data_IF_143650782516
#
_entry.id   IF_143650782516
#
_cell.length_a   1.000
_cell.length_b   1.000
_cell.length_c   1.000
_cell.angle_alpha   90.00
_cell.angle_beta   90.00
_cell.angle_gamma   90.00
#
_symmetry.space_group_name_H-M   'P 1'
#
loop_
_entity.id
_entity.type
_entity.pdbx_description
1 polymer ?
#
# COMPACT_ATOMS: atom_id res chain seq x y z
N UNK A 1 -47.71 -0.83 31.54
CA UNK A 1 -47.13 -1.06 33.01
C UNK A 1 -45.84 -1.44 33.39
N UNK A 2 -45.56 0.01 34.31
CA UNK A 2 -44.65 0.65 34.72
C UNK A 2 -43.51 -0.48 35.46
N UNK A 3 -42.60 -0.65 35.68
CA UNK A 3 -41.34 -0.69 36.71
C UNK A 3 -40.11 -0.65 36.52
N UNK A 4 -40.09 0.93 37.09
CA UNK A 4 -38.53 1.20 37.59
C UNK A 4 -37.37 0.24 38.08
N UNK A 5 -36.53 0.63 37.70
CA UNK A 5 -35.22 -0.25 38.90
C UNK A 5 -34.02 0.52 38.85
N UNK A 6 -33.80 1.81 39.72
CA UNK A 6 -32.91 2.24 40.12
C UNK A 6 -31.14 1.52 40.19
N UNK A 7 -30.08 2.30 39.70
CA UNK A 7 -29.03 1.63 39.94
C UNK A 7 -28.41 2.90 40.61
N UNK A 8 -27.93 2.44 41.89
CA UNK A 8 -27.05 3.64 42.81
C UNK A 8 -25.90 3.57 42.30
N UNK A 9 -25.58 4.69 42.64
CA UNK A 9 -23.54 5.37 42.26
C UNK A 9 -22.87 4.61 43.65
N UNK A 10 -21.83 4.29 43.71
CA UNK A 10 -20.83 4.65 44.68
C UNK A 10 -19.26 4.91 44.18
N UNK A 11 -19.14 5.25 45.09
CA UNK A 11 -17.68 6.77 44.66
C UNK A 11 -16.63 6.00 44.78
N UNK A 12 -15.91 6.46 44.15
CA UNK A 12 -14.17 6.48 44.16
C UNK A 12 -13.47 6.51 44.94
N UNK A 13 -12.91 5.37 45.51
CA UNK A 13 -11.49 5.67 46.59
C UNK A 13 -10.12 5.93 46.02
N UNK A 14 -9.76 7.10 46.43
CA UNK A 14 -8.42 7.48 46.37
C UNK A 14 -7.06 6.63 47.31
N UNK A 15 -6.52 5.89 46.90
CA UNK A 15 -5.35 5.14 47.05
C UNK A 15 -3.95 6.03 46.75
N UNK A 16 -3.87 6.83 48.22
CA UNK A 16 -2.64 7.54 48.48
C UNK A 16 -1.46 6.45 48.97
N UNK A 17 -0.16 5.90 48.32
CA UNK A 17 1.03 5.48 48.52
C UNK A 17 2.14 6.39 49.06
N UNK A 18 2.28 5.45 50.44
CA UNK A 18 3.17 6.29 51.40
C UNK A 18 4.32 5.35 51.50
N UNK A 19 5.69 5.38 51.58
CA UNK A 19 7.04 4.11 52.04
C UNK A 19 7.11 3.95 53.31
N UNK A 20 7.00 2.84 53.36
CA UNK A 20 8.00 2.54 54.33
C UNK A 20 8.19 2.63 56.00
N UNK A 21 7.35 2.18 57.08
CA UNK A 21 7.54 2.40 58.20
C UNK A 21 7.28 0.97 59.48
N UNK A 22 8.61 0.78 59.68
CA UNK A 22 8.70 -0.81 60.68
C UNK A 22 7.68 -0.57 61.59
N UNK A 23 6.87 -1.01 61.87
CA UNK A 23 5.90 -1.22 62.99
C UNK A 23 6.83 -1.89 64.32
N UNK A 24 6.96 -1.90 65.43
CA UNK A 24 7.49 -2.65 66.78
C UNK A 24 6.12 -2.16 67.81
N UNK A 25 6.11 -3.20 67.81
CA UNK A 25 4.28 -3.34 68.68
C UNK A 25 5.49 -2.89 70.52
N UNK A 26 4.74 -1.96 70.87
CA UNK A 26 4.82 -1.66 72.85
C UNK A 26 3.33 -1.93 73.22
N UNK A 27 3.11 -2.45 74.32
CA UNK A 27 2.46 -2.57 74.82
C UNK A 27 2.33 -1.91 75.99
N UNK A 28 1.32 -1.08 76.73
CA UNK A 28 1.04 -0.45 77.76
C UNK A 28 1.52 0.52 79.15
N UNK A 29 0.99 1.46 78.88
CA UNK A 29 1.09 2.25 80.33
C UNK A 29 1.57 3.77 80.35
N UNK A 30 0.04 4.33 80.65
CA UNK A 30 -0.53 5.75 80.73
C UNK A 30 0.68 6.65 81.61
N UNK A 31 0.88 7.45 81.13
CA UNK A 31 1.25 8.50 82.24
C UNK A 31 3.15 9.03 82.53
N UNK A 32 3.39 10.22 82.01
CA UNK A 32 4.03 11.14 82.60
C UNK A 32 5.05 11.12 81.59
N UNK A 33 5.48 11.91 80.71
CA UNK A 33 6.64 13.13 80.55
C UNK A 33 6.87 14.31 79.70
N UNK A 34 5.66 14.96 79.84
CA UNK A 34 5.56 16.20 78.59
C UNK A 34 7.01 16.68 78.69
N UNK A 35 8.22 16.53 79.97
CA UNK A 35 8.95 17.56 80.25
C UNK A 35 10.47 17.09 79.96
N UNK A 36 10.49 15.59 79.39
CA UNK A 36 11.47 14.54 78.95
C UNK A 36 11.53 15.53 77.26
N UNK A 37 10.35 15.28 76.81
CA UNK A 37 10.56 15.66 75.52
C UNK A 37 11.08 17.05 75.25
N UNK A 38 10.46 18.13 75.88
CA UNK A 38 11.00 19.10 75.95
C UNK A 38 12.50 19.43 76.00
N UNK A 39 12.89 18.53 76.94
CA UNK A 39 14.62 18.95 76.96
C UNK A 39 15.22 17.95 75.73
N UNK A 40 14.82 16.83 75.35
CA UNK A 40 15.36 16.57 74.36
C UNK A 40 15.50 17.11 72.79
N UNK A 41 14.23 17.99 73.00
CA UNK A 41 14.03 18.33 71.46
C UNK A 41 15.47 20.03 71.66
N UNK A 42 14.92 20.31 73.08
CA UNK A 42 15.99 21.36 73.29
C UNK A 42 17.60 21.24 72.97
N UNK A 43 18.20 19.88 73.28
CA UNK A 43 19.66 19.57 73.24
C UNK A 43 19.81 19.46 71.55
N UNK A 44 18.60 18.66 71.03
CA UNK A 44 18.90 18.36 69.69
C UNK A 44 19.02 19.66 68.29
N UNK A 45 18.63 20.73 69.28
CA UNK A 45 18.65 22.45 68.72
C UNK A 45 20.09 22.67 68.52
N UNK A 46 20.64 22.20 69.87
CA UNK A 46 22.01 22.94 70.29
C UNK A 46 23.02 22.33 69.47
N UNK A 47 22.67 21.10 69.42
CA UNK A 47 23.83 19.86 69.07
C UNK A 47 23.82 20.24 67.64
N UNK A 48 22.43 20.78 66.94
CA UNK A 48 22.59 20.79 65.70
C UNK A 48 22.84 22.32 65.06
N UNK A 49 22.84 23.10 65.66
CA UNK A 49 23.60 24.76 65.48
C UNK A 49 24.87 24.46 65.78
N UNK A 50 25.80 23.64 66.86
CA UNK A 50 27.21 23.41 67.08
C UNK A 50 27.36 23.02 65.68
N UNK A 51 26.81 21.70 64.79
CA UNK A 51 27.45 21.06 63.90
C UNK A 51 27.10 21.99 62.98
N UNK A 52 26.19 22.95 62.59
CA UNK A 52 26.58 24.10 61.89
C UNK A 52 27.01 24.80 61.64
N UNK A 53 27.79 25.61 62.62
CA UNK A 53 28.62 25.92 62.93
C UNK A 53 29.94 25.62 62.72
N UNK A 54 30.11 24.79 63.17
CA UNK A 54 31.74 23.63 62.63
C UNK A 54 31.98 23.76 61.42
N UNK A 55 30.42 23.35 60.40
CA UNK A 55 30.63 22.76 59.21
C UNK A 55 30.96 24.20 58.18
N UNK A 56 30.72 25.19 58.82
CA UNK A 56 30.52 26.74 58.61
C UNK A 56 32.25 27.41 58.43
N UNK A 57 32.85 26.66 59.73
CA UNK A 57 33.77 26.71 60.29
C UNK A 57 35.36 25.87 58.76
N UNK A 58 35.06 25.10 59.01
CA UNK A 58 35.76 23.86 58.05
C UNK A 58 35.16 24.17 56.51
N UNK A 59 34.60 24.61 56.06
CA UNK A 59 34.09 25.51 54.43
C UNK A 59 35.53 26.44 54.17
N UNK A 60 36.08 25.45 53.02
CA UNK A 60 37.45 26.13 52.48
C UNK A 60 37.24 27.37 52.25
N UNK A 61 37.94 28.19 52.59
CA UNK A 61 38.12 29.59 52.01
C UNK A 61 37.90 29.34 50.68
N UNK A 62 36.82 30.41 49.76
CA UNK A 62 37.03 30.36 48.42
C UNK A 62 37.88 31.68 48.17
N UNK A 63 38.95 30.46 47.33
CA UNK A 63 40.02 31.38 46.74
C UNK A 63 39.49 32.36 45.73
N UNK A 64 39.54 33.93 45.83
CA UNK A 64 39.37 34.99 45.22
C UNK A 64 40.01 34.70 43.45
N UNK A 65 39.43 34.14 42.83
CA UNK A 65 39.66 33.57 41.71
C UNK A 65 39.86 34.88 41.06
N UNK A 66 41.25 35.15 40.59
CA UNK A 66 41.76 36.65 39.78
C UNK A 66 40.80 36.99 38.52
N UNK A 67 40.35 37.55 38.32
CA UNK A 67 39.86 38.24 37.20
C UNK A 67 40.52 38.23 36.10
N UNK A 68 39.67 37.29 34.86
CA UNK A 68 40.20 36.72 34.13
C UNK A 68 40.63 37.87 32.55
N UNK A 69 41.65 37.53 32.07
CA UNK A 69 41.96 38.56 31.30
C UNK A 69 41.01 38.22 30.16
N UNK A 70 41.20 40.18 29.83
CA UNK A 70 40.47 39.78 28.26
C UNK A 70 40.67 38.53 27.15
N UNK A 71 41.90 38.64 26.99
CA UNK A 71 42.27 37.40 26.01
C UNK A 71 41.49 35.76 26.86
N UNK A 72 41.76 35.73 27.88
CA UNK A 72 41.22 34.45 28.54
C UNK A 72 39.93 34.22 28.41
N UNK A 73 38.92 35.67 28.87
CA UNK A 73 37.79 35.86 28.38
C UNK A 73 36.78 35.56 27.40
N UNK A 74 37.47 36.19 25.99
CA UNK A 74 37.06 35.96 24.79
C UNK A 74 38.06 34.43 24.22
N UNK A 75 38.81 33.57 24.63
CA UNK A 75 38.72 31.93 24.24
C UNK A 75 38.10 31.32 25.28
N UNK A 76 37.51 31.90 26.45
CA UNK A 76 36.40 31.13 26.97
C UNK A 76 35.05 30.65 26.17
N UNK A 77 34.91 32.09 25.90
CA UNK A 77 33.32 32.50 25.12
C UNK A 77 33.73 31.68 23.24
N UNK A 78 34.83 31.54 22.98
CA UNK A 78 35.04 30.87 22.15
C UNK A 78 34.75 29.44 22.12
N UNK A 79 35.52 29.01 23.39
CA UNK A 79 34.91 27.23 23.24
C UNK A 79 33.91 27.01 23.98
N UNK A 80 32.94 27.91 24.63
CA UNK A 80 31.83 27.79 24.83
C UNK A 80 31.15 27.86 23.50
N UNK A 81 31.05 28.80 22.67
CA UNK A 81 29.94 28.97 21.12
C UNK A 81 30.37 27.49 20.69
N UNK A 82 31.39 27.10 20.40
CA UNK A 82 32.07 26.03 19.91
C UNK A 82 31.65 24.81 20.46
N UNK A 83 31.75 24.56 21.03
CA UNK A 83 30.57 23.22 22.01
C UNK A 83 29.60 23.33 22.00
N UNK A 84 28.80 24.40 22.61
CA UNK A 84 27.44 24.70 21.90
C UNK A 84 26.89 24.23 20.63
N UNK A 85 27.68 24.50 19.72
CA UNK A 85 27.79 24.54 17.85
C UNK A 85 27.47 22.97 18.12
N UNK A 86 28.99 22.57 18.47
CA UNK A 86 29.06 21.26 18.52
C UNK A 86 27.97 20.08 19.09
N UNK A 87 27.39 20.39 20.34
CA UNK A 87 26.32 20.03 20.78
C UNK A 87 24.82 19.83 19.92
N UNK A 88 24.68 21.27 19.36
CA UNK A 88 23.64 21.31 18.26
C UNK A 88 23.42 20.70 17.20
N UNK A 89 25.10 20.73 16.21
CA UNK A 89 24.89 19.61 15.34
C UNK A 89 24.69 18.45 15.65
N UNK A 90 25.71 17.95 16.67
CA UNK A 90 25.37 16.51 17.24
C UNK A 90 24.03 15.85 17.21
N UNK A 91 22.76 16.87 18.29
CA UNK A 91 21.48 16.46 18.40
C UNK A 91 20.80 16.50 16.67
N UNK A 92 21.21 17.63 15.87
CA UNK A 92 20.64 17.71 14.81
C UNK A 92 21.12 16.79 13.92
N UNK A 93 22.52 15.97 14.20
CA UNK A 93 22.38 15.18 13.33
C UNK A 93 21.70 13.32 13.89
N UNK A 94 21.38 13.33 15.35
CA UNK A 94 20.95 12.39 15.86
C UNK A 94 19.56 12.38 15.69
N UNK A 95 18.66 13.86 15.67
CA UNK A 95 17.11 13.38 14.95
C UNK A 95 17.24 13.08 13.61
N UNK A 96 17.58 13.44 12.33
CA UNK A 96 18.10 13.09 11.14
C UNK A 96 18.29 12.15 11.38
N UNK A 97 19.11 11.07 11.69
CA UNK A 97 19.07 9.59 11.81
C UNK A 97 18.32 9.08 12.92
N UNK A 98 17.20 9.56 13.68
CA UNK A 98 15.93 8.78 14.38
C UNK A 98 14.95 9.03 13.15
N UNK A 99 15.11 9.89 12.60
CA UNK A 99 13.94 10.18 11.41
C UNK A 99 14.13 9.25 10.27
N UNK A 100 15.72 9.21 9.87
CA UNK A 100 16.30 8.11 8.62
C UNK A 100 15.88 6.54 9.15
N UNK A 101 16.17 6.30 10.27
CA UNK A 101 15.64 5.03 10.89
C UNK A 101 14.47 5.09 10.70
N UNK A 102 13.38 6.21 11.55
CA UNK A 102 12.13 5.44 11.69
C UNK A 102 11.19 5.64 10.28
N UNK A 103 11.52 6.32 9.46
CA UNK A 103 11.14 6.17 7.55
C UNK A 103 11.37 4.90 7.43
N UNK A 104 12.58 4.45 7.47
CA UNK A 104 13.36 2.64 7.37
C UNK A 104 12.82 1.73 7.27
N UNK A 105 12.07 2.00 9.45
CA UNK A 105 11.18 1.47 9.66
C UNK A 105 10.12 1.01 9.27
N UNK A 106 9.26 2.45 8.90
CA UNK A 106 7.62 2.14 8.80
C UNK A 106 7.77 2.04 7.35
N UNK A 107 8.56 2.23 6.09
CA UNK A 107 8.63 2.31 4.78
C UNK A 107 8.01 0.41 4.79
N UNK A 108 8.37 -0.71 4.85
CA UNK A 108 7.57 -1.48 5.05
C UNK A 108 6.46 -2.28 5.96
N UNK A 109 6.03 -0.87 6.58
CA UNK A 109 4.44 -1.96 7.68
C UNK A 109 3.86 -0.67 6.23
N UNK A 110 3.89 0.59 5.74
CA UNK A 110 3.39 1.12 4.87
C UNK A 110 2.99 0.44 3.51
N UNK A 111 3.75 -0.36 3.28
CA UNK A 111 3.89 -1.32 2.08
C UNK A 111 3.61 -3.08 2.43
N UNK A 112 2.58 -2.75 3.36
CA UNK A 112 2.26 -4.31 4.05
C UNK A 112 3.39 -5.30 4.07
N UNK A 113 3.43 -6.54 5.21
CA UNK A 113 4.56 -6.76 5.55
C UNK A 113 5.40 -8.06 4.37
N UNK A 114 4.24 -8.16 3.49
CA UNK A 114 4.27 -9.16 2.40
C UNK A 114 5.47 -7.82 1.36
N UNK A 115 6.00 -8.29 0.92
CA UNK A 115 6.61 -8.02 -0.28
C UNK A 115 6.01 -8.25 -1.39
N UNK A 116 5.83 -7.87 -2.93
CA UNK A 116 5.30 -8.32 -3.82
C UNK A 116 5.43 -9.92 -3.92
N UNK A 117 4.72 -10.87 -3.88
CA UNK A 117 4.78 -12.12 -4.18
C UNK A 117 4.63 -12.44 -5.21
N UNK A 118 5.51 -13.19 -6.02
CA UNK A 118 5.95 -14.02 -7.10
C UNK A 118 5.47 -15.10 -7.05
N UNK A 119 4.43 -15.19 -7.63
CA UNK A 119 4.32 -16.72 -8.05
C UNK A 119 4.67 -17.57 -8.60
N UNK A 120 5.04 -18.65 -8.94
CA UNK A 120 5.56 -19.80 -9.98
C UNK A 120 4.31 -19.61 -11.29
N UNK A 121 5.19 -19.34 -12.50
CA UNK A 121 4.00 -19.37 -13.43
C UNK A 121 4.09 -20.90 -13.52
N UNK A 122 2.71 -21.37 -13.89
CA UNK A 122 2.72 -22.94 -14.41
C UNK A 122 3.83 -23.32 -15.56
N UNK A 123 4.48 -24.52 -15.71
CA UNK A 123 5.35 -24.82 -16.54
C UNK A 123 4.42 -25.60 -18.01
N UNK A 124 4.30 -24.92 -18.91
CA UNK A 124 3.61 -25.51 -20.22
C UNK A 124 4.52 -25.90 -21.20
N UNK A 125 4.80 -26.80 -21.92
CA UNK A 125 5.80 -26.84 -23.07
C UNK A 125 4.39 -26.64 -24.18
N UNK A 126 5.22 -25.60 -25.41
CA UNK A 126 4.01 -24.89 -26.19
C UNK A 126 4.53 -26.27 -27.57
N UNK A 127 6.01 -27.08 -27.27
CA UNK A 127 6.24 -27.69 -28.71
C UNK A 127 5.12 -28.51 -29.12
N UNK A 128 3.91 -28.81 -28.21
CA UNK A 128 3.30 -29.82 -28.47
C UNK A 128 1.99 -29.53 -28.63
N UNK A 129 1.69 -28.10 -28.90
CA UNK A 129 0.36 -27.64 -29.25
C UNK A 129 -0.20 -27.27 -30.41
N UNK A 130 -1.32 -27.48 -30.53
CA UNK A 130 -2.07 -28.13 -31.78
C UNK A 130 -2.81 -26.41 -32.48
N UNK A 131 -2.50 -25.86 -33.42
CA UNK A 131 -3.19 -24.61 -33.58
C UNK A 131 -4.10 -24.82 -34.63
N UNK A 132 -5.65 -24.16 -34.68
CA UNK A 132 -6.79 -23.98 -34.85
C UNK A 132 -6.92 -22.70 -35.78
N UNK A 133 -6.95 -22.37 -36.57
CA UNK A 133 -6.88 -21.12 -37.40
C UNK A 133 -8.10 -20.91 -37.32
N UNK A 134 -8.88 -21.52 -37.19
CA UNK A 134 -10.91 -21.14 -37.34
C UNK A 134 -11.24 -21.26 -35.94
N UNK A 135 -10.52 -21.13 -35.11
CA UNK A 135 -10.95 -21.01 -33.12
C UNK A 135 -11.62 -19.44 -33.04
N UNK A 136 -12.41 -19.38 -33.08
CA UNK A 136 -13.37 -17.94 -33.03
C UNK A 136 -12.69 -17.39 -32.03
N UNK A 137 -11.88 -18.13 -30.89
CA UNK A 137 -11.71 -17.32 -29.40
C UNK A 137 -10.03 -16.27 -30.19
N UNK A 138 -9.51 -16.86 -31.40
CA UNK A 138 -8.02 -16.41 -31.80
C UNK A 138 -8.46 -15.45 -32.62
N UNK A 139 -9.86 -14.64 -32.86
CA UNK A 139 -9.96 -13.67 -33.79
C UNK A 139 -9.21 -12.26 -33.46
N UNK A 140 -8.83 -11.88 -34.19
CA UNK A 140 -7.80 -10.89 -34.00
C UNK A 140 -9.06 -9.42 -34.30
N UNK A 141 -9.06 -8.51 -33.47
CA UNK A 141 -9.28 -7.27 -33.72
C UNK A 141 -8.43 -6.01 -33.30
N UNK A 142 -8.47 -5.17 -34.34
CA UNK A 142 -7.66 -3.98 -33.69
C UNK A 142 -8.03 -2.80 -34.84
N UNK A 143 -7.36 -1.38 -34.88
CA UNK A 143 -7.73 -0.10 -36.22
C UNK A 143 -7.25 -1.24 -37.43
N UNK A 144 -5.86 -2.31 -37.50
CA UNK A 144 -5.91 -2.71 -38.94
C UNK A 144 -7.13 -3.67 -39.15
N UNK A 145 -7.88 -4.15 -38.50
CA UNK A 145 -8.50 -5.22 -38.45
C UNK A 145 -9.70 -5.26 -37.78
N UNK A 146 -10.48 -4.03 -38.09
CA UNK A 146 -11.75 -3.89 -37.34
C UNK A 146 -12.82 -4.94 -37.85
N UNK A 147 -14.21 -4.63 -37.26
CA UNK A 147 -15.21 -6.01 -37.29
C UNK A 147 -15.80 -5.86 -39.33
N UNK A 148 -15.80 -6.78 -39.90
CA UNK A 148 -16.56 -6.68 -40.64
C UNK A 148 -17.98 -6.64 -40.98
N UNK A 149 -18.62 -7.41 -39.45
CA UNK A 149 -19.99 -7.18 -39.16
C UNK A 149 -19.93 -6.96 -37.80
N UNK A 150 -21.00 -6.56 -36.97
CA UNK A 150 -21.48 -6.70 -35.35
C UNK A 150 -21.08 -8.16 -34.58
N UNK A 151 -20.21 -8.31 -33.99
CA UNK A 151 -20.63 -9.62 -33.35
C UNK A 151 -21.32 -9.91 -32.20
N UNK A 152 -22.02 -11.04 -32.47
CA UNK A 152 -23.05 -11.52 -31.73
C UNK A 152 -22.69 -12.65 -30.63
N UNK A 153 -22.26 -12.68 -29.55
CA UNK A 153 -21.27 -13.67 -28.80
C UNK A 153 -22.38 -13.93 -28.12
N UNK A 154 -22.54 -15.40 -27.67
CA UNK A 154 -23.39 -15.57 -26.52
C UNK A 154 -23.17 -15.22 -25.36
N UNK A 155 -24.20 -14.72 -24.30
CA UNK A 155 -23.45 -13.99 -23.16
C UNK A 155 -24.06 -14.66 -22.35
N UNK A 156 -22.74 -14.84 -20.68
CA UNK A 156 -23.40 -15.36 -19.83
C UNK A 156 -22.63 -14.23 -18.83
N UNK A 157 -23.25 -14.30 -17.72
CA UNK A 157 -23.19 -13.34 -16.09
C UNK A 157 -21.37 -13.85 -15.64
N UNK A 158 -20.66 -13.25 -15.80
CA UNK A 158 -19.17 -13.70 -15.29
C UNK A 158 -18.73 -13.12 -13.67
N UNK A 159 -19.68 -12.35 -13.08
CA UNK A 159 -19.74 -12.17 -11.62
C UNK A 159 -21.33 -12.10 -11.29
N UNK A 160 -21.25 -11.42 -9.68
CA UNK A 160 -22.29 -11.34 -8.97
C UNK A 160 -23.10 -10.05 -9.09
N UNK A 161 -21.90 -9.14 -9.69
CA UNK A 161 -22.99 -7.54 -10.48
C UNK A 161 -23.37 -7.94 -11.89
N UNK A 162 -23.17 -8.92 -12.82
CA UNK A 162 -24.06 -9.54 -14.04
C UNK A 162 -23.33 -8.66 -15.16
N UNK A 163 -21.86 -8.56 -14.95
CA UNK A 163 -20.97 -8.33 -16.34
C UNK A 163 -20.99 -9.37 -16.95
N UNK A 164 -21.47 -8.85 -18.19
CA UNK A 164 -21.36 -9.96 -19.04
C UNK A 164 -19.70 -10.24 -19.80
N UNK A 165 -19.59 -11.96 -19.87
CA UNK A 165 -18.96 -12.27 -21.28
C UNK A 165 -19.41 -13.21 -22.29
N UNK A 166 -18.74 -13.40 -23.14
CA UNK A 166 -18.98 -14.92 -23.60
C UNK A 166 -19.10 -15.83 -22.54
N UNK A 167 -19.73 -17.00 -23.16
CA UNK A 167 -20.44 -18.02 -22.00
C UNK A 167 -19.07 -19.12 -21.55
N UNK A 168 -18.02 -19.24 -22.36
CA UNK A 168 -17.05 -19.89 -21.95
C UNK A 168 -16.18 -19.38 -21.44
N UNK A 169 -15.75 -17.69 -22.05
CA UNK A 169 -15.21 -17.13 -21.12
C UNK A 169 -15.56 -16.51 -19.43
N UNK A 170 -17.19 -16.20 -19.47
CA UNK A 170 -17.19 -15.95 -18.26
C UNK A 170 -17.33 -17.01 -16.90
N UNK A 171 -17.22 -18.37 -17.70
CA UNK A 171 -17.30 -19.33 -17.17
C UNK A 171 -15.74 -19.74 -16.60
N UNK A 172 -14.38 -19.26 -17.35
CA UNK A 172 -13.24 -19.27 -16.81
C UNK A 172 -13.07 -18.26 -16.17
N UNK A 173 -13.32 -17.07 -16.00
CA UNK A 173 -13.55 -15.70 -15.29
C UNK A 173 -13.93 -16.11 -14.30
N UNK A 174 -15.27 -17.25 -13.79
CA UNK A 174 -15.21 -17.41 -12.18
C UNK A 174 -14.78 -18.22 -11.69
N UNK A 175 -14.01 -19.21 -12.71
CA UNK A 175 -12.97 -20.48 -12.09
C UNK A 175 -11.99 -19.44 -11.52
N UNK A 176 -11.34 -18.81 -12.70
CA UNK A 176 -9.98 -17.80 -12.31
C UNK A 176 -10.42 -17.22 -10.83
N UNK A 177 -11.22 -16.43 -10.62
CA UNK A 177 -11.47 -15.42 -9.69
C UNK A 177 -11.70 -16.41 -8.66
N UNK A 178 -12.27 -17.39 -8.28
CA UNK A 178 -12.53 -17.94 -7.19
C UNK A 178 -11.29 -18.88 -7.04
N UNK A 179 -10.16 -19.21 -7.64
CA UNK A 179 -8.57 -19.96 -7.39
C UNK A 179 -7.69 -18.28 -6.70
N UNK A 180 -8.09 -17.33 -7.65
CA UNK A 180 -7.33 -15.95 -6.71
C UNK A 180 -7.70 -15.79 -5.32
N UNK A 181 -9.12 -15.61 -5.30
CA UNK A 181 -10.19 -15.52 -3.80
C UNK A 181 -9.12 -16.84 -2.68
N UNK A 182 -9.11 -17.95 -3.05
CA UNK A 182 -8.68 -19.03 -2.28
C UNK A 182 -7.12 -18.49 -2.06
N UNK A 183 -6.19 -17.68 -2.81
CA UNK A 183 -4.86 -17.03 -2.66
C UNK A 183 -5.37 -15.65 -2.04
N UNK A 184 -6.33 -15.42 -1.46
CA UNK A 184 -6.20 -14.27 -0.66
C UNK A 184 -6.55 -12.82 -1.60
N UNK A 185 -7.04 -12.87 -3.02
CA UNK A 185 -7.08 -11.72 -3.66
C UNK A 185 -8.04 -12.03 -4.58
N UNK A 186 -8.63 -10.80 -4.14
CA UNK A 186 -10.00 -10.30 -4.58
C UNK A 186 -9.87 -9.87 -6.14
N UNK A 187 -10.80 -10.74 -7.11
CA UNK A 187 -10.50 -9.98 -8.31
C UNK A 187 -11.98 -9.48 -8.56
N UNK A 188 -11.66 -7.89 -9.03
CA UNK A 188 -12.80 -7.24 -9.70
C UNK A 188 -12.89 -7.43 -11.10
N UNK A 189 -14.11 -7.98 -11.73
CA UNK A 189 -14.36 -7.26 -13.18
C UNK A 189 -15.07 -6.03 -13.48
N UNK A 190 -14.22 -5.24 -14.07
CA UNK A 190 -14.77 -3.83 -14.26
C UNK A 190 -15.40 -3.08 -15.33
N UNK A 191 -15.05 -4.25 -16.73
CA UNK A 191 -15.69 -4.03 -17.69
C UNK A 191 -15.18 -5.14 -18.49
N UNK A 192 -16.72 -5.83 -18.84
CA UNK A 192 -17.03 -7.38 -20.23
C UNK A 192 -17.58 -6.82 -21.53
N UNK A 193 -18.28 -7.66 -21.73
CA UNK A 193 -19.14 -7.11 -23.27
C UNK A 193 -19.77 -6.03 -23.29
N UNK A 194 -19.02 -4.94 -24.45
CA UNK A 194 -19.96 -3.90 -24.71
C UNK A 194 -20.70 -4.13 -25.96
N UNK A 195 -22.05 -3.69 -26.21
CA UNK A 195 -22.74 -3.40 -27.38
C UNK A 195 -21.59 -1.84 -28.43
N UNK A 196 -22.19 -2.35 -29.51
CA UNK A 196 -21.41 -1.27 -30.24
C UNK A 196 -22.06 0.51 -29.88
N UNK A 197 -22.94 0.62 -29.91
CA UNK A 197 -23.45 1.52 -28.79
C UNK A 197 -22.54 2.30 -27.45
N UNK A 198 -22.52 1.52 -27.13
CA UNK A 198 -21.71 1.37 -25.33
C UNK A 198 -20.25 2.10 -25.95
N UNK A 199 -19.49 1.27 -27.19
CA UNK A 199 -17.79 1.43 -27.43
C UNK A 199 -18.20 2.48 -28.37
N UNK A 200 -18.98 2.49 -28.77
CA UNK A 200 -19.00 4.38 -29.83
C UNK A 200 -19.06 5.82 -28.88
N UNK A 201 -20.10 5.10 -27.70
CA UNK A 201 -20.05 6.19 -26.71
C UNK A 201 -18.75 6.28 -25.83
N UNK A 202 -17.58 5.48 -25.38
CA UNK A 202 -16.41 5.24 -24.31
C UNK A 202 -15.50 6.33 -25.17
N UNK A 203 -15.44 6.06 -26.40
CA UNK A 203 -14.57 6.01 -28.09
C UNK A 203 -14.76 7.68 -27.80
N UNK A 204 -15.68 8.36 -28.09
CA UNK A 204 -16.08 9.56 -28.19
C UNK A 204 -15.73 10.24 -27.02
N UNK A 205 -16.47 9.94 -25.79
CA UNK A 205 -15.74 10.51 -24.95
C UNK A 205 -14.58 10.71 -24.25
N UNK A 206 -13.69 9.77 -24.81
CA UNK A 206 -12.40 10.24 -24.70
C UNK A 206 -11.55 10.62 -25.47
N UNK A 207 -12.28 10.97 -26.64
CA UNK A 207 -11.37 11.75 -27.80
C UNK A 207 -11.63 13.17 -27.38
N UNK A 208 -13.41 13.28 -26.43
CA UNK A 208 -13.73 15.06 -26.18
C UNK A 208 -12.45 15.40 -24.99
N UNK A 209 -11.91 14.24 -24.20
CA UNK A 209 -11.14 14.64 -23.63
C UNK A 209 -9.89 15.19 -24.02
N UNK A 210 -9.46 14.95 -25.10
CA UNK A 210 -8.11 15.19 -25.70
C UNK A 210 -8.71 16.94 -26.45
N UNK A 211 -9.94 16.54 -26.64
CA UNK A 211 -10.27 18.13 -27.60
C UNK A 211 -10.72 19.34 -26.83
N UNK A 212 -10.91 19.14 -25.49
CA UNK A 212 -10.90 19.97 -24.51
C UNK A 212 -9.54 20.53 -23.90
N UNK A 213 -8.57 19.53 -23.58
CA UNK A 213 -6.94 19.67 -23.87
C UNK A 213 -6.65 20.80 -25.00
N UNK A 214 -7.32 21.57 -25.52
CA UNK A 214 -6.74 21.95 -26.92
C UNK A 214 -5.74 21.72 -28.22
N UNK A 215 -5.94 20.20 -27.85
CA UNK A 215 -5.77 19.91 -29.41
C UNK A 215 -6.06 19.55 -30.46
N UNK A 216 -5.53 18.92 -31.48
CA UNK A 216 -6.50 19.27 -32.93
C UNK A 216 -7.62 17.86 -32.98
N UNK A 217 -8.40 17.88 -33.92
CA UNK A 217 -9.33 16.78 -34.08
C UNK A 217 -8.83 15.56 -34.30
N UNK A 218 -7.50 15.80 -35.46
CA UNK A 218 -6.32 14.51 -35.88
C UNK A 218 -5.87 13.63 -34.75
N UNK A 219 -5.38 14.91 -33.93
CA UNK A 219 -4.67 14.57 -32.72
C UNK A 219 -5.29 13.10 -31.39
N UNK A 220 -6.39 13.97 -31.20
CA UNK A 220 -7.16 13.69 -30.13
C UNK A 220 -8.45 12.57 -30.74
N UNK A 221 -8.41 12.10 -32.04
CA UNK A 221 -8.99 10.68 -32.56
C UNK A 221 -7.29 10.17 -32.54
N UNK A 222 -6.46 9.74 -32.88
CA UNK A 222 -5.25 9.26 -32.71
C UNK A 222 -4.67 9.08 -31.39
N UNK A 223 -5.00 9.36 -30.27
CA UNK A 223 -5.14 9.59 -28.87
C UNK A 223 -5.85 8.95 -28.24
N UNK A 224 -7.27 8.99 -28.69
CA UNK A 224 -8.06 8.40 -27.94
C UNK A 224 -8.08 6.62 -28.51
N UNK A 225 -8.04 6.41 -29.93
CA UNK A 225 -7.83 5.57 -30.08
C UNK A 225 -6.80 4.35 -29.89
N UNK A 226 -5.60 4.91 -29.22
CA UNK A 226 -4.47 4.24 -28.58
C UNK A 226 -4.76 3.97 -26.97
N UNK A 227 -5.78 4.30 -26.60
CA UNK A 227 -6.35 4.44 -25.68
C UNK A 227 -7.41 3.44 -25.35
N UNK A 228 -8.93 4.12 -26.41
CA UNK A 228 -10.00 2.80 -26.28
C UNK A 228 -10.11 3.25 -28.18
N UNK A 229 -9.89 1.57 -28.78
CA UNK A 229 -10.44 1.52 -30.10
C UNK A 229 -11.64 2.53 -30.39
N UNK A 230 -11.69 2.52 -32.04
CA UNK A 230 -12.99 2.71 -32.36
C UNK A 230 -13.91 1.68 -32.13
N UNK A 231 -15.29 1.69 -32.08
CA UNK A 231 -16.18 0.25 -32.05
C UNK A 231 -16.04 -0.46 -32.72
N UNK A 232 -15.72 -0.87 -33.91
CA UNK A 232 -15.29 -2.00 -34.82
C UNK A 232 -13.94 -2.59 -34.48
N UNK A 233 -13.02 -1.75 -33.61
CA UNK A 233 -11.68 -1.97 -33.33
C UNK A 233 -11.49 -2.11 -32.56
N UNK A 234 -12.82 -2.63 -31.50
CA UNK A 234 -12.51 -2.45 -29.67
C UNK A 234 -12.71 -3.84 -29.32
N UNK A 235 -11.95 -4.72 -29.04
CA UNK A 235 -12.24 -6.48 -28.53
C UNK A 235 -13.34 -6.45 -27.99
N UNK A 236 -14.20 -5.87 -26.42
CA UNK A 236 -15.24 -5.85 -25.82
C UNK A 236 -16.74 -6.09 -26.53
N UNK A 237 -16.34 -6.02 -27.95
CA UNK A 237 -17.18 -6.41 -28.46
C UNK A 237 -17.50 -7.83 -29.08
N UNK A 238 -16.21 -8.47 -28.91
CA UNK A 238 -16.26 -9.91 -29.22
C UNK A 238 -16.98 -10.57 -27.90
N UNK A 239 -17.22 -10.07 -26.74
CA UNK A 239 -17.00 -10.94 -25.19
C UNK A 239 -15.86 -11.68 -24.42
N UNK A 240 -14.66 -11.57 -25.52
CA UNK A 240 -13.37 -12.30 -24.75
C UNK A 240 -12.40 -11.38 -24.26
N UNK A 241 -13.12 -10.05 -24.56
CA UNK A 241 -12.47 -8.80 -23.23
C UNK A 241 -13.13 -9.05 -22.27
N UNK A 242 -12.02 -8.31 -21.05
CA UNK A 242 -11.92 -8.51 -19.86
C UNK A 242 -11.47 -7.38 -19.27
N UNK A 243 -11.94 -6.32 -18.48
CA UNK A 243 -11.30 -5.22 -17.70
C UNK A 243 -10.90 -6.19 -16.59
N UNK A 244 -10.52 -6.19 -16.00
CA UNK A 244 -10.29 -6.91 -14.07
C UNK A 244 -9.26 -6.23 -13.41
N UNK A 245 -9.17 -5.88 -12.51
CA UNK A 245 -9.06 -4.88 -11.13
C UNK A 245 -9.11 -5.77 -10.07
N UNK A 246 -8.64 -5.07 -8.97
CA UNK A 246 -9.05 -5.86 -7.66
C UNK A 246 -9.66 -4.99 -6.81
N UNK A 247 -10.26 -5.42 -5.29
CA UNK A 247 -10.87 -5.23 -4.50
C UNK A 247 -9.87 -3.62 -3.83
N UNK A 248 -8.57 -4.18 -3.84
CA UNK A 248 -7.16 -3.35 -3.02
C UNK A 248 -7.07 -2.37 -4.03
N UNK A 249 -6.84 -1.78 -5.50
CA UNK A 249 -6.62 -1.42 -6.60
C UNK A 249 -7.69 -1.12 -7.94
N UNK A 250 -8.15 -0.30 -7.42
CA UNK A 250 -10.23 0.12 -8.64
C UNK A 250 -9.41 0.77 -10.16
N UNK A 251 -8.28 1.40 -9.76
CA UNK A 251 -8.07 2.79 -10.88
C UNK A 251 -7.51 1.83 -11.79
N UNK A 252 -8.17 2.30 -13.35
CA UNK A 252 -7.64 1.63 -14.71
C UNK A 252 -6.68 2.31 -15.10
N UNK A 253 -5.35 2.16 -14.13
CA UNK A 253 -4.21 2.90 -15.05
C UNK A 253 -2.76 2.03 -14.67
N UNK A 254 -1.65 2.24 -15.28
CA UNK A 254 -0.67 1.46 -15.03
C UNK A 254 -0.06 0.88 -13.64
N UNK A 255 -0.29 1.76 -12.45
CA UNK A 255 -0.58 1.40 -11.25
C UNK A 255 -1.14 -0.23 -10.60
N UNK A 256 -1.77 -0.54 -11.74
CA UNK A 256 -2.08 -1.77 -11.05
C UNK A 256 -1.22 -2.48 -11.64
N UNK A 257 0.08 -2.73 -12.47
CA UNK A 257 0.61 -3.39 -12.50
C UNK A 257 1.62 -3.74 -11.85
N UNK A 258 1.86 -2.80 -10.47
CA UNK A 258 2.35 -3.18 -8.96
C UNK A 258 1.85 -3.89 -7.74
N UNK A 259 0.28 -3.92 -8.18
CA UNK A 259 -0.47 -4.91 -7.32
C UNK A 259 0.22 -6.14 -7.31
N UNK A 260 -0.48 -7.09 -5.88
CA UNK A 260 -0.74 -8.52 -6.45
C UNK A 260 -1.36 -9.21 -6.82
N UNK A 261 -2.51 -8.72 -7.11
CA UNK A 261 -3.86 -8.83 -8.12
C UNK A 261 -2.67 -9.21 -9.55
N UNK A 262 -2.51 -8.05 -9.94
CA UNK A 262 -1.69 -8.30 -11.25
C UNK A 262 -0.67 -9.39 -11.25
N UNK A 263 0.31 -9.74 -10.14
CA UNK A 263 1.50 -10.30 -10.21
C UNK A 263 0.85 -11.80 -10.27
N UNK A 264 -0.59 -12.01 -9.82
CA UNK A 264 -1.39 -13.84 -9.64
C UNK A 264 -1.47 -13.77 -10.88
N UNK A 265 -2.39 -12.81 -11.56
CA UNK A 265 -2.98 -12.61 -12.88
C UNK A 265 -1.73 -13.45 -14.32
N UNK A 266 -0.72 -12.47 -13.91
CA UNK A 266 0.99 -12.64 -14.76
C UNK A 266 1.18 -14.05 -14.53
N UNK A 267 1.04 -14.86 -13.57
CA UNK A 267 1.43 -16.35 -13.24
C UNK A 267 0.07 -17.01 -13.71
N UNK A 268 -0.78 -17.32 -13.45
CA UNK A 268 -1.60 -17.94 -13.65
C UNK A 268 -2.76 -17.94 -14.23
N UNK A 269 -3.11 -16.25 -15.04
CA UNK A 269 -4.96 -16.15 -15.83
C UNK A 269 -4.65 -17.29 -17.18
N UNK A 270 -3.62 -17.92 -17.70
CA UNK A 270 -3.37 -18.49 -18.73
C UNK A 270 -4.14 -20.08 -18.53
N UNK A 271 -3.78 -20.57 -17.51
CA UNK A 271 -4.52 -21.57 -16.64
C UNK A 271 -5.66 -21.38 -16.88
N UNK A 272 -6.56 -20.83 -16.68
CA UNK A 272 -7.90 -20.58 -17.22
C UNK A 272 -8.23 -19.74 -18.74
N UNK A 273 -7.21 -19.41 -19.52
CA UNK A 273 -7.48 -19.11 -20.72
C UNK A 273 -7.44 -17.55 -21.13
N UNK A 274 -7.03 -16.79 -20.36
CA UNK A 274 -6.34 -15.42 -20.34
C UNK A 274 -4.65 -15.24 -20.70
N UNK A 275 -5.07 -13.69 -21.52
CA UNK A 275 -3.56 -13.69 -21.67
C UNK A 275 -3.68 -11.75 -21.16
N UNK A 276 -2.66 -11.25 -21.15
CA UNK A 276 -2.48 -9.76 -21.18
C UNK A 276 -2.40 -9.35 -22.29
N UNK A 277 -3.13 -8.74 -22.75
CA UNK A 277 -3.44 -8.50 -24.47
C UNK A 277 -2.61 -8.08 -24.83
N UNK A 278 -2.62 -6.04 -23.99
CA UNK A 278 -1.73 -4.91 -24.48
C UNK A 278 -0.42 -4.76 -23.13
N UNK A 279 0.83 -5.64 -23.86
CA UNK A 279 2.06 -5.34 -22.97
C UNK A 279 2.27 -4.26 -23.17
N UNK A 280 3.52 -3.97 -22.44
CA UNK A 280 4.01 -2.55 -21.96
C UNK A 280 5.04 -2.33 -23.49
N UNK A 281 5.42 -3.67 -23.72
CA UNK A 281 6.50 -3.10 -25.04
C UNK A 281 6.14 -3.42 -26.63
N UNK A 282 4.94 -3.93 -26.59
CA UNK A 282 3.99 -4.06 -28.07
C UNK A 282 3.27 -3.17 -28.30
N UNK A 283 3.18 -2.20 -27.90
CA UNK A 283 2.48 -0.98 -28.28
C UNK A 283 2.30 -0.73 -29.69
N UNK A 284 3.67 -0.62 -30.77
CA UNK A 284 3.96 -0.36 -31.92
C UNK A 284 3.34 -1.63 -32.82
N UNK A 285 2.89 -2.69 -32.29
CA UNK A 285 1.88 -3.95 -33.07
C UNK A 285 0.44 -3.99 -32.74
N UNK A 286 0.12 -3.83 -31.55
CA UNK A 286 -1.06 -4.17 -31.02
C UNK A 286 -2.07 -2.08 -31.65
N UNK A 287 -1.06 -1.53 -31.48
CA UNK A 287 -1.81 -0.03 -31.80
C UNK A 287 -2.18 0.42 -30.47
N UNK A 288 -2.27 -0.19 -29.03
CA UNK A 288 -3.04 0.39 -27.87
C UNK A 288 -2.02 0.54 -26.79
N UNK A 289 -1.66 1.08 -26.32
CA UNK A 289 -1.11 1.82 -25.18
C UNK A 289 -1.35 0.36 -24.10
N UNK A 290 -0.06 0.44 -22.99
CA UNK A 290 0.55 -0.84 -21.65
C UNK A 290 -1.12 -0.71 -21.19
N UNK A 291 -1.89 -1.79 -20.88
CA UNK A 291 -3.02 -2.03 -20.35
C UNK A 291 -3.04 -3.20 -19.07
N UNK A 292 -2.58 -2.74 -18.03
CA UNK A 292 -2.13 -3.74 -17.37
C UNK A 292 -3.64 -4.73 -16.75
N UNK A 293 -4.34 -4.22 -16.83
CA UNK A 293 -5.56 -4.48 -16.75
C UNK A 293 -6.55 -5.48 -17.57
N UNK A 294 -6.46 -4.53 -18.66
CA UNK A 294 -7.14 -5.39 -19.70
C UNK A 294 -6.73 -7.02 -20.37
N UNK A 295 -7.23 -7.58 -20.10
CA UNK A 295 -7.27 -9.82 -19.99
C UNK A 295 -8.41 -9.74 -21.68
N UNK A 296 -7.45 -10.59 -22.53
CA UNK A 296 -8.35 -11.37 -23.51
C UNK A 296 -8.11 -13.07 -23.35
N UNK A 297 -9.42 -13.46 -22.95
CA UNK A 297 -9.36 -14.61 -23.32
C UNK A 297 -9.62 -15.44 -24.82
N UNK A 298 -8.74 -16.58 -25.00
CA UNK A 298 -8.16 -17.21 -26.27
C UNK A 298 -8.74 -18.70 -26.36
N UNK A 299 -8.94 -19.47 -24.72
CA UNK A 299 -8.77 -20.31 -24.67
C UNK A 299 -8.03 -20.88 -23.96
N UNK A 300 -7.55 -22.28 -23.02
CA UNK A 300 -6.53 -22.46 -22.24
C UNK A 300 -5.25 -22.95 -23.12
N UNK A 301 -5.71 -23.54 -24.03
CA UNK A 301 -4.09 -24.17 -24.52
C UNK A 301 -3.43 -22.93 -25.17
N UNK A 302 -4.00 -21.98 -26.15
CA UNK A 302 -3.81 -20.88 -26.60
C UNK A 302 -3.37 -20.13 -25.82
N UNK A 303 -3.76 -19.85 -24.92
CA UNK A 303 -3.22 -18.62 -23.59
C UNK A 303 -1.67 -19.48 -22.95
N UNK A 304 -1.58 -20.78 -22.82
CA UNK A 304 -0.68 -21.52 -22.24
C UNK A 304 0.58 -21.11 -23.37
N UNK A 305 0.10 -21.53 -24.94
CA UNK A 305 1.05 -21.42 -25.98
C UNK A 305 1.55 -19.65 -25.99
N UNK A 306 0.83 -18.65 -26.04
CA UNK A 306 0.96 -17.53 -26.16
C UNK A 306 1.87 -17.16 -25.21
N UNK A 307 1.46 -17.81 -23.56
CA UNK A 307 2.19 -17.21 -22.35
C UNK A 307 3.70 -17.79 -22.78
N UNK A 308 4.09 -19.04 -23.09
CA UNK A 308 5.37 -20.09 -23.51
C UNK A 308 5.96 -19.18 -24.17
N UNK A 309 5.78 -18.61 -25.14
CA UNK A 309 6.04 -18.08 -26.30
C UNK A 309 6.81 -16.65 -26.09
N UNK A 310 6.30 -15.71 -25.39
CA UNK A 310 6.25 -14.44 -24.89
C UNK A 310 6.00 -13.90 -26.33
N UNK A 311 4.91 -13.95 -26.65
CA UNK A 311 4.27 -13.25 -27.95
C UNK A 311 3.45 -12.34 -27.35
N UNK A 312 2.60 -11.26 -28.49
CA UNK A 312 1.71 -10.57 -28.32
C UNK A 312 0.76 -11.64 -29.47
N UNK A 313 -1.09 -11.47 -28.94
CA UNK A 313 -1.90 -12.07 -29.81
C UNK A 313 -1.45 -12.23 -31.52
N UNK A 314 -1.26 -11.46 -31.81
CA UNK A 314 -0.45 -10.24 -33.63
C UNK A 314 0.27 -11.37 -33.62
N UNK A 315 1.43 -11.42 -32.60
CA UNK A 315 2.53 -12.15 -33.50
C UNK A 315 2.69 -13.50 -33.18
N UNK A 316 1.86 -14.52 -32.63
CA UNK A 316 1.74 -15.11 -32.24
C UNK A 316 0.65 -16.10 -33.25
N UNK A 317 -0.46 -15.40 -33.79
CA UNK A 317 -1.17 -15.58 -34.70
C UNK A 317 -0.44 -15.52 -36.03
N UNK A 318 0.81 -14.55 -36.37
CA UNK A 318 1.34 -14.40 -37.73
C UNK A 318 2.49 -15.63 -37.68
N UNK A 319 3.77 -16.24 -36.75
CA UNK A 319 3.78 -17.14 -36.43
C UNK A 319 3.21 -18.24 -37.05
N UNK A 320 2.20 -18.87 -36.04
CA UNK A 320 1.10 -20.25 -36.49
C UNK A 320 0.38 -20.05 -37.82
N UNK A 321 0.79 -18.90 -38.87
CA UNK A 321 0.16 -19.03 -40.40
C UNK A 321 1.76 -19.15 -41.43
N UNK A 322 2.77 -18.80 -40.44
CA UNK A 322 3.92 -19.43 -41.07
C UNK A 322 4.37 -20.34 -41.22
N UNK A 323 3.98 -21.13 -40.75
CA UNK A 323 4.15 -23.05 -40.30
C UNK A 323 3.49 -23.49 -41.40
#
# INVERSE_FOLDING_TARGET
>A
MIMTGGFRQKPAGHNFFTPGGVYTKCKGVYNKCCICAALCAANRTEKEQRRRMEQKRTAPRAQKTQPLTYREWKRRKQLRLARNWGLFLAGCALVVFLLTKGILWLLPHLHGADGPQTFAASAYDSTDYFFDADDARLVLVNANLPFDEEPSPTLDAADEAGTQLEAEAAQQYRSMAAAAQADGITLTLVTGYQDADTRTAAHEAQKQTYLARHKSEEEASARAAAILPEADANEHGTGYAADILSTDYTAKDTGFADTRAYQWLTAYAAEYGFILRYPEDRQAITGVVYEPWHWRYVGVENALAIRASGLSLEEFLAEQKAL
#
